data_IF_329151832187
#
_entry.id   IF_329151832187
#
_cell.length_a   1.000
_cell.length_b   1.000
_cell.length_c   1.000
_cell.angle_alpha   90.00
_cell.angle_beta   90.00
_cell.angle_gamma   90.00
#
_symmetry.space_group_name_H-M   'P 1'
#
loop_
_entity.id
_entity.type
_entity.pdbx_description
1 polymer ?
#
# COMPACT_ATOMS: atom_id res chain seq x y z
N UNK A 1 45.97 -4.64 6.04
CA UNK A 1 46.11 -4.56 7.26
C UNK A 1 44.77 -4.89 8.19
N UNK A 2 45.31 -5.69 9.31
CA UNK A 2 43.54 -6.19 9.73
C UNK A 2 42.64 -4.58 10.10
N UNK A 3 43.23 -3.55 10.19
CA UNK A 3 42.19 -2.39 10.24
C UNK A 3 41.16 -2.01 8.69
N UNK A 4 41.99 -2.36 7.80
CA UNK A 4 41.41 -2.13 6.60
C UNK A 4 40.22 -2.70 6.27
N UNK A 5 40.43 -4.34 6.67
CA UNK A 5 39.54 -5.49 6.58
C UNK A 5 38.35 -5.39 7.26
N UNK A 6 39.02 -4.69 8.41
CA UNK A 6 37.35 -4.50 9.70
C UNK A 6 37.00 -3.32 9.01
N UNK A 7 37.22 -1.98 8.65
CA UNK A 7 36.40 -1.08 7.88
C UNK A 7 35.83 -1.35 6.94
N UNK A 8 36.20 -2.16 5.67
CA UNK A 8 35.77 -2.65 4.53
C UNK A 8 34.39 -3.34 5.53
N UNK A 9 34.39 -4.38 6.03
CA UNK A 9 33.48 -5.30 6.20
C UNK A 9 32.00 -4.61 7.14
N UNK A 10 32.60 -3.45 8.00
CA UNK A 10 31.91 -2.61 8.74
C UNK A 10 31.13 -2.27 7.50
N UNK A 11 31.87 -1.43 6.52
CA UNK A 11 31.04 -0.60 5.53
C UNK A 11 30.15 -1.48 4.88
N UNK A 12 30.37 -2.21 4.50
CA UNK A 12 29.73 -3.47 3.59
C UNK A 12 28.15 -3.98 3.99
N UNK A 13 28.44 -4.22 5.75
CA UNK A 13 27.13 -4.52 6.58
C UNK A 13 26.35 -3.34 6.67
N UNK A 14 27.27 -2.11 7.23
CA UNK A 14 26.30 -0.64 6.94
C UNK A 14 25.54 -0.67 5.77
N UNK A 15 25.58 -1.03 4.69
CA UNK A 15 24.90 -0.68 3.24
C UNK A 15 24.14 -2.25 3.28
N UNK A 16 24.11 -3.71 3.53
CA UNK A 16 23.62 -4.13 3.43
C UNK A 16 22.46 -3.73 4.50
N UNK A 17 22.61 -3.11 5.45
CA UNK A 17 21.35 -3.04 6.40
C UNK A 17 20.96 -1.91 5.78
N UNK A 18 21.03 -0.85 5.00
CA UNK A 18 20.65 0.54 4.47
C UNK A 18 19.46 -0.24 3.34
N UNK A 19 20.41 -0.89 2.84
CA UNK A 19 19.13 -1.81 1.45
C UNK A 19 18.10 -1.92 2.02
N UNK A 20 18.18 -3.46 3.17
CA UNK A 20 17.35 -3.62 3.80
C UNK A 20 16.14 -2.72 3.97
N UNK A 21 16.84 -1.54 5.32
CA UNK A 21 15.85 -0.95 5.73
C UNK A 21 14.73 -0.07 4.38
N UNK A 22 15.53 0.11 3.10
CA UNK A 22 14.92 1.15 1.87
C UNK A 22 14.24 0.24 1.74
N UNK A 23 14.15 -1.24 1.65
CA UNK A 23 13.46 -1.91 0.83
C UNK A 23 11.65 -2.29 1.91
N UNK A 24 11.98 -2.44 3.35
CA UNK A 24 10.96 -2.42 4.20
C UNK A 24 10.11 -1.32 4.48
N UNK A 25 10.98 -0.37 4.15
CA UNK A 25 9.96 1.02 4.24
C UNK A 25 9.48 1.41 2.75
N UNK A 26 9.55 0.66 1.69
CA UNK A 26 8.98 0.96 0.31
C UNK A 26 7.89 -0.31 0.85
N UNK A 27 8.02 -1.50 1.46
CA UNK A 27 7.03 -2.53 1.46
C UNK A 27 5.76 -1.82 2.58
N UNK A 28 6.13 -1.37 3.73
CA UNK A 28 5.12 -0.49 4.52
C UNK A 28 4.25 0.39 3.93
N UNK A 29 5.34 1.33 3.10
CA UNK A 29 4.27 1.90 2.53
C UNK A 29 3.16 2.12 1.31
N UNK A 30 3.54 0.52 0.92
CA UNK A 30 2.87 -0.12 -0.05
C UNK A 30 1.79 -0.91 1.05
N UNK A 31 2.11 -1.69 1.92
CA UNK A 31 0.85 -2.18 2.60
C UNK A 31 -0.68 -0.81 2.82
N UNK A 32 0.10 -0.10 3.47
CA UNK A 32 -0.14 1.22 3.84
C UNK A 32 -1.43 1.78 3.10
N UNK A 33 -0.76 1.93 2.24
CA UNK A 33 -1.39 2.55 0.36
C UNK A 33 -2.71 1.23 -0.19
N UNK A 34 -2.52 -0.31 0.48
CA UNK A 34 -3.28 -0.79 -0.26
C UNK A 34 -4.58 -1.26 0.92
N UNK A 35 -3.92 -0.85 1.89
CA UNK A 35 -5.16 -0.78 2.95
C UNK A 35 -5.97 0.15 3.34
N UNK A 36 -5.83 1.59 2.38
CA UNK A 36 -5.81 2.94 2.48
C UNK A 36 -7.36 2.52 1.39
N UNK A 37 -6.55 1.90 0.56
CA UNK A 37 -7.14 1.68 -0.80
C UNK A 37 -8.60 1.02 -0.23
N UNK A 38 -8.17 -0.16 -0.07
CA UNK A 38 -9.32 -1.17 0.34
C UNK A 38 -10.48 -0.53 1.51
N UNK A 39 -10.01 0.10 2.23
CA UNK A 39 -11.21 0.89 3.07
C UNK A 39 -11.86 2.34 2.25
N UNK A 40 -11.42 3.12 1.69
CA UNK A 40 -12.21 3.76 0.43
C UNK A 40 -12.90 2.88 -0.37
N UNK A 41 -12.39 1.87 -0.71
CA UNK A 41 -13.00 1.02 -2.08
C UNK A 41 -14.56 0.61 -1.17
N UNK A 42 -14.09 -0.12 0.05
CA UNK A 42 -15.41 -0.54 1.01
C UNK A 42 -16.48 0.30 1.30
N UNK A 43 -15.92 1.63 1.92
CA UNK A 43 -17.10 2.72 1.91
C UNK A 43 -17.60 3.11 0.84
N UNK A 44 -16.95 3.32 0.01
CA UNK A 44 -18.05 3.28 -1.43
C UNK A 44 -18.95 2.37 -1.59
N UNK A 45 -18.40 1.26 -2.05
CA UNK A 45 -19.02 0.09 -2.21
C UNK A 45 -20.65 -0.24 -1.46
N UNK A 46 -20.36 -0.19 -0.09
CA UNK A 46 -20.90 -0.49 0.94
C UNK A 46 -22.36 1.41 1.41
N UNK A 47 -21.59 2.01 0.29
CA UNK A 47 -22.56 3.68 0.21
C UNK A 47 -23.24 3.78 -1.00
N UNK A 48 -22.73 2.69 -2.11
CA UNK A 48 -23.16 2.83 -3.80
C UNK A 48 -24.97 3.42 -4.04
N UNK A 49 -25.97 2.85 -2.93
CA UNK A 49 -27.07 3.01 -2.67
C UNK A 49 -27.46 4.53 -2.45
N UNK A 50 -26.55 5.30 -2.22
CA UNK A 50 -26.88 6.58 -2.07
C UNK A 50 -25.80 7.75 -2.55
N UNK A 51 -24.82 7.34 -3.43
CA UNK A 51 -23.89 7.39 -4.58
C UNK A 51 -24.73 7.89 -5.32
N UNK A 52 -24.89 9.10 -5.89
CA UNK A 52 -24.96 9.69 -7.62
C UNK A 52 -24.10 9.06 -8.40
N UNK A 53 -24.16 8.49 -9.67
CA UNK A 53 -23.16 8.02 -10.62
C UNK A 53 -22.40 8.90 -10.88
N UNK A 54 -23.03 10.05 -11.12
CA UNK A 54 -21.85 12.02 -11.32
C UNK A 54 -21.86 12.57 -10.47
N UNK A 55 -21.87 11.81 -9.02
CA UNK A 55 -21.26 12.84 -8.02
C UNK A 55 -19.57 12.64 -7.80
N UNK A 56 -19.15 14.08 -8.09
CA UNK A 56 -17.57 14.03 -7.46
C UNK A 56 -17.40 14.37 -6.12
N UNK A 57 -18.14 13.84 -4.80
CA UNK A 57 -17.84 13.65 -3.81
C UNK A 57 -19.15 12.96 -3.23
N UNK A 58 -19.23 12.78 -2.19
CA UNK A 58 -20.22 12.21 -1.34
C UNK A 58 -20.00 12.29 0.56
N UNK A 59 -20.77 12.36 0.93
CA UNK A 59 -20.74 12.20 2.44
C UNK A 59 -21.07 10.76 2.99
N UNK A 60 -20.22 10.22 3.37
CA UNK A 60 -20.52 8.56 4.23
C UNK A 60 -20.18 8.74 5.82
N UNK A 61 -21.12 7.66 6.43
CA UNK A 61 -20.65 7.42 7.67
C UNK A 61 -19.85 6.31 7.95
N UNK A 62 -18.50 6.11 8.52
CA UNK A 62 -17.54 4.87 8.54
C UNK A 62 -18.09 4.54 9.47
N UNK A 63 -18.87 3.46 9.61
CA UNK A 63 -19.30 3.15 10.69
C UNK A 63 -18.00 1.80 11.66
N UNK A 64 -17.02 1.47 10.90
CA UNK A 64 -15.99 0.84 11.34
C UNK A 64 -14.80 1.68 12.30
N UNK A 65 -15.24 3.10 12.19
CA UNK A 65 -14.54 4.04 12.79
C UNK A 65 -15.47 5.18 13.66
N UNK A 66 -16.52 4.50 14.15
CA UNK A 66 -17.05 5.27 15.09
C UNK A 66 -18.34 5.96 14.35
N UNK A 67 -18.66 5.93 13.44
CA UNK A 67 -19.42 6.53 12.58
C UNK A 67 -18.99 7.79 12.15
N UNK A 68 -17.72 8.09 12.04
CA UNK A 68 -17.42 10.04 11.91
C UNK A 68 -18.03 9.92 10.45
N UNK A 69 -18.14 10.83 9.99
CA UNK A 69 -18.77 11.40 8.78
C UNK A 69 -17.18 11.38 7.85
N UNK A 70 -17.46 10.56 6.50
CA UNK A 70 -16.08 10.95 5.76
C UNK A 70 -16.59 11.34 4.71
N UNK A 71 -16.04 12.36 4.05
CA UNK A 71 -16.23 12.95 2.59
C UNK A 71 -15.24 11.81 1.88
N UNK A 72 -15.74 11.36 0.73
CA UNK A 72 -15.55 10.61 -0.39
C UNK A 72 -15.33 11.86 -1.56
N UNK A 73 -13.94 11.13 -2.46
CA UNK A 73 -14.13 12.13 -3.51
C UNK A 73 -14.05 11.45 -4.73
N UNK A 74 -14.16 11.50 -5.89
CA UNK A 74 -14.53 10.57 -7.30
C UNK A 74 -13.86 11.77 -8.34
N UNK A 75 -13.21 10.71 -8.96
CA UNK A 75 -12.39 11.02 -10.33
C UNK A 75 -13.08 10.95 -11.35
N UNK A 76 -14.14 11.69 -11.52
CA UNK A 76 -15.13 11.27 -13.22
C UNK A 76 -14.53 11.46 -14.52
N UNK A 77 -13.35 12.48 -13.97
CA UNK A 77 -12.14 12.31 -15.48
C UNK A 77 -11.74 11.39 -16.19
N UNK A 78 -11.06 10.32 -14.97
CA UNK A 78 -10.68 8.84 -15.28
C UNK A 78 -11.72 7.72 -14.89
N UNK A 79 -12.21 7.87 -14.81
CA UNK A 79 -13.77 6.95 -14.42
C UNK A 79 -15.06 7.07 -14.69
N UNK A 80 -16.14 6.17 -15.16
CA UNK A 80 -17.00 6.52 -15.78
C UNK A 80 -18.08 6.54 -14.74
N UNK A 81 -17.80 6.27 -13.44
CA UNK A 81 -18.52 5.84 -12.14
C UNK A 81 -17.70 5.92 -10.90
N UNK A 82 -18.26 6.38 -9.64
CA UNK A 82 -17.52 6.06 -8.16
C UNK A 82 -17.67 4.72 -7.80
N UNK A 83 -19.01 3.55 -8.91
CA UNK A 83 -18.69 2.32 -8.42
C UNK A 83 -16.89 1.57 -9.55
N UNK A 84 -16.97 1.87 -10.58
CA UNK A 84 -15.82 2.01 -11.18
C UNK A 84 -14.53 1.84 -10.62
N UNK A 85 -14.47 3.61 -10.30
CA UNK A 85 -13.19 3.56 -9.17
C UNK A 85 -12.92 2.80 -8.21
N UNK A 86 -14.12 2.34 -7.37
CA UNK A 86 -13.90 1.50 -6.26
C UNK A 86 -13.23 0.19 -6.54
N UNK A 87 -13.65 -0.76 -8.00
CA UNK A 87 -13.35 -1.91 -8.30
C UNK A 87 -12.01 -1.61 -8.56
N UNK A 88 -11.56 -0.52 -9.43
CA UNK A 88 -9.87 -0.06 -9.96
C UNK A 88 -9.62 -0.28 -8.72
N UNK A 89 -9.63 0.71 -7.48
CA UNK A 89 -9.38 1.01 -6.15
C UNK A 89 -8.89 -0.56 -5.63
N UNK A 90 -9.89 -1.59 -5.27
CA UNK A 90 -9.96 -3.20 -5.14
C UNK A 90 -8.87 -3.74 -5.82
N UNK A 91 -8.62 -3.71 -6.51
CA UNK A 91 -7.60 -4.13 -8.00
C UNK A 91 -6.46 -3.87 -8.26
N UNK A 92 -6.33 -2.37 -7.28
CA UNK A 92 -4.99 -1.37 -7.05
C UNK A 92 -4.29 -2.31 -5.83
N UNK A 93 -4.86 -2.36 -5.04
CA UNK A 93 -4.68 -3.11 -2.81
C UNK A 93 -4.70 -4.31 -3.60
N UNK A 94 -5.29 -4.95 -3.96
CA UNK A 94 -5.19 -6.35 -4.52
C UNK A 94 -3.69 -6.49 -4.99
N UNK A 95 -3.21 -5.77 -6.14
CA UNK A 95 -2.19 -5.67 -6.81
C UNK A 95 -0.95 -5.40 -5.68
N UNK A 96 -1.21 -4.72 -4.80
CA UNK A 96 -0.35 -4.28 -4.29
C UNK A 96 0.23 -4.88 -2.83
N UNK A 97 -0.61 -5.50 -2.31
CA UNK A 97 -0.43 -7.11 -1.21
C UNK A 97 -0.08 -8.23 -2.36
N UNK A 98 0.01 -8.35 -3.33
CA UNK A 98 0.41 -9.85 -4.21
C UNK A 98 2.30 -8.87 -3.80
N UNK A 99 2.53 -7.65 -4.60
CA UNK A 99 3.27 -7.31 -4.71
C UNK A 99 4.35 -7.44 -3.28
N UNK A 100 3.84 -6.86 -2.55
CA UNK A 100 4.55 -7.17 -0.87
C UNK A 100 4.78 -8.63 -0.58
N UNK A 101 4.13 -9.32 -1.09
CA UNK A 101 4.08 -11.24 -0.47
C UNK A 101 5.57 -11.68 -1.44
N UNK A 102 5.36 -10.99 -2.59
CA UNK A 102 6.38 -11.43 -3.39
C UNK A 102 7.72 -10.98 -2.87
N UNK A 103 7.76 -9.17 -2.76
CA UNK A 103 9.19 -9.67 -2.34
C UNK A 103 9.58 -9.78 -0.95
N UNK A 104 8.99 -10.02 0.12
CA UNK A 104 9.22 -11.13 1.17
C UNK A 104 9.87 -11.87 0.97
N UNK A 105 9.18 -12.81 -0.03
CA UNK A 105 9.48 -14.35 -0.38
C UNK A 105 11.11 -13.77 -1.40
N UNK A 106 11.61 -12.66 -1.77
CA UNK A 106 12.69 -12.63 -2.62
C UNK A 106 14.01 -11.96 -1.57
N UNK A 107 13.29 -11.33 -0.12
CA UNK A 107 13.96 -11.26 0.87
C UNK A 107 14.80 -12.73 1.53
N UNK A 108 13.51 -13.15 2.17
CA UNK A 108 14.09 -14.54 2.74
C UNK A 108 15.29 -15.26 1.83
N UNK A 109 14.61 -15.60 0.55
CA UNK A 109 15.69 -16.68 -0.12
C UNK A 109 17.01 -15.95 -0.23
N UNK A 110 17.06 -14.69 -0.33
CA UNK A 110 18.32 -14.09 -0.53
C UNK A 110 19.03 -13.60 0.81
N UNK A 111 18.88 -13.61 1.89
CA UNK A 111 19.42 -13.86 3.21
C UNK A 111 19.87 -15.29 3.39
N UNK A 112 18.87 -16.40 3.00
CA UNK A 112 19.61 -17.91 3.30
C UNK A 112 20.54 -18.23 2.12
N UNK A 113 20.74 -17.58 1.01
CA UNK A 113 22.19 -17.78 -0.15
C UNK A 113 23.76 -17.18 0.10
N UNK A 114 23.24 -16.28 1.22
CA UNK A 114 24.60 -15.40 1.54
C UNK A 114 24.95 -15.81 3.17
N UNK A 115 24.49 -17.03 3.64
CA UNK A 115 24.92 -17.69 5.03
C UNK A 115 25.72 -19.13 4.59
#
# INVERSE_FOLDING_TARGET
PLAAALSNALGAALSKEERKRASLVRESQAAKTAESLGKWATLVTSNLYRIQADAEHAEVEDWDNGGVTVTLRFDLKTYASPREQAEAAFAKARRLRRGSAVLEDLISRTDHTCA
#
